data_IF_426938487308
#
_entry.id   IF_426938487308
#
_cell.length_a   1.000
_cell.length_b   1.000
_cell.length_c   1.000
_cell.angle_alpha   90.00
_cell.angle_beta   90.00
_cell.angle_gamma   90.00
#
_symmetry.space_group_name_H-M   'P 1'
#
loop_
_entity.id
_entity.type
_entity.pdbx_description
1 polymer ?
#
# COMPACT_ATOMS: atom_id res chain seq x y z
N UNK A 1 -8.52 -22.52 -3.32
CA UNK A 1 -8.41 -22.06 -2.10
C UNK A 1 -8.35 -20.58 -1.50
N UNK A 2 -8.92 -20.19 -0.93
CA UNK A 2 -9.33 -19.25 0.08
C UNK A 2 -8.28 -18.25 0.26
N UNK A 3 -7.77 -17.24 -0.28
CA UNK A 3 -6.36 -16.40 0.85
C UNK A 3 -6.73 -15.88 1.81
N UNK A 4 -6.32 -15.67 2.52
CA UNK A 4 -6.45 -15.11 4.32
C UNK A 4 -5.49 -14.20 3.76
N UNK A 5 -5.98 -12.86 3.86
CA UNK A 5 -5.14 -11.57 4.08
C UNK A 5 -5.57 -10.76 5.33
N UNK A 6 -4.78 -10.09 5.90
CA UNK A 6 -4.14 -8.97 6.51
C UNK A 6 -3.95 -8.00 5.69
N UNK A 7 -4.46 -6.73 6.20
CA UNK A 7 -3.76 -5.47 5.41
C UNK A 7 -3.41 -4.24 6.36
N UNK A 8 -2.28 -3.57 6.26
CA UNK A 8 -1.61 -2.67 6.41
C UNK A 8 -1.56 -1.26 5.74
N UNK A 9 -2.19 -0.23 5.91
CA UNK A 9 -2.71 0.95 4.98
C UNK A 9 -2.74 1.80 5.81
N UNK A 10 -1.98 2.99 5.19
CA UNK A 10 -2.05 4.55 5.32
C UNK A 10 -2.97 5.16 4.80
N UNK A 11 -4.05 4.37 3.90
CA UNK A 11 -5.61 4.94 3.56
C UNK A 11 -5.42 6.27 3.06
N UNK A 12 -4.74 6.13 2.12
CA UNK A 12 -4.59 7.17 0.42
C UNK A 12 -6.27 6.90 -0.50
N UNK A 13 -5.92 7.37 -1.32
CA UNK A 13 -6.81 6.97 -2.59
C UNK A 13 -6.65 6.20 -3.56
N UNK A 14 -5.46 5.58 -3.50
CA UNK A 14 -4.60 3.65 -4.14
C UNK A 14 -4.78 3.23 -3.31
N UNK A 15 -5.09 3.35 -1.74
CA UNK A 15 -5.20 2.52 -0.92
C UNK A 15 -6.90 2.10 -0.66
N UNK A 16 -7.65 2.84 -0.71
CA UNK A 16 -9.00 2.76 -1.13
C UNK A 16 -9.46 1.28 -1.96
N UNK A 17 -8.61 1.78 -3.57
CA UNK A 17 -8.98 0.82 -4.23
C UNK A 17 -8.24 -0.47 -4.41
N UNK A 18 -7.36 -0.29 -3.65
CA UNK A 18 -6.45 -1.79 -3.16
C UNK A 18 -7.59 -2.19 -1.93
N UNK A 19 -8.12 -1.92 -1.68
CA UNK A 19 -8.84 -2.57 -0.48
C UNK A 19 -10.38 -2.62 -1.23
N UNK A 20 -10.95 -1.76 -2.40
CA UNK A 20 -12.15 -2.52 -2.80
C UNK A 20 -11.68 -3.76 -3.75
N UNK A 21 -10.80 -3.78 -4.19
CA UNK A 21 -10.17 -4.79 -4.93
C UNK A 21 -10.19 -5.86 -4.55
N UNK A 22 -10.02 -5.93 -3.08
CA UNK A 22 -9.32 -7.14 -2.10
C UNK A 22 -11.22 -7.87 -1.76
N UNK A 23 -11.99 -7.06 -1.65
CA UNK A 23 -13.57 -6.98 -0.76
C UNK A 23 -14.37 -7.58 -2.10
N UNK A 24 -13.29 -6.73 -3.49
CA UNK A 24 -14.41 -8.16 -5.07
C UNK A 24 -14.11 -9.32 -5.23
N UNK A 25 -12.88 -9.39 -4.81
CA UNK A 25 -12.20 -11.17 -4.92
C UNK A 25 -12.80 -12.06 -4.35
N UNK A 26 -13.66 -13.04 -5.01
CA UNK A 26 -14.23 -13.82 -4.09
C UNK A 26 -13.04 -15.16 -3.35
N UNK A 27 -12.26 -15.10 -4.00
CA UNK A 27 -11.33 -16.33 -3.43
C UNK A 27 -10.23 -15.31 -2.34
N UNK A 28 -10.38 -14.57 -1.76
CA UNK A 28 -9.92 -13.54 -0.73
C UNK A 28 -11.38 -13.73 0.48
N UNK A 29 -10.32 -13.55 1.78
CA UNK A 29 -10.72 -13.18 3.24
C UNK A 29 -10.00 -12.44 4.06
N UNK A 30 -10.54 -10.99 4.20
CA UNK A 30 -9.77 -10.17 4.97
C UNK A 30 -9.88 -10.40 6.61
N UNK A 31 -8.83 -10.92 7.40
CA UNK A 31 -9.16 -10.95 8.71
C UNK A 31 -8.83 -9.97 9.49
N UNK A 32 -8.43 -8.58 8.68
CA UNK A 32 -8.68 -7.65 9.62
C UNK A 32 -7.87 -6.35 8.61
N UNK A 33 -7.71 -5.00 8.81
CA UNK A 33 -7.51 -3.74 8.43
C UNK A 33 -6.03 -3.14 9.45
N UNK A 34 -4.83 -3.19 9.48
CA UNK A 34 -3.97 -1.83 10.27
C UNK A 34 -4.34 -0.83 9.43
N UNK A 35 -4.41 0.21 10.49
CA UNK A 35 -3.96 1.19 9.70
C UNK A 35 -2.91 1.87 10.68
N UNK A 36 -1.20 2.61 9.62
CA UNK A 36 -0.32 3.41 10.31
C UNK A 36 -0.98 4.89 9.41
N UNK A 37 0.02 5.91 10.14
CA UNK A 37 0.12 7.06 9.47
C UNK A 37 1.27 7.11 8.13
N UNK A 38 1.06 8.25 7.86
CA UNK A 38 1.42 8.37 6.29
C UNK A 38 0.87 8.93 5.31
N UNK A 39 -0.03 8.72 4.32
CA UNK A 39 -0.62 9.80 3.43
C UNK A 39 -1.68 10.68 4.01
N UNK A 40 -2.02 10.52 5.37
CA UNK A 40 -2.45 11.79 6.20
C UNK A 40 -2.11 11.05 7.66
N UNK A 41 -2.57 11.89 8.80
CA UNK A 41 -2.66 11.43 10.26
C UNK A 41 -3.62 10.43 10.69
N UNK A 42 -3.03 9.37 11.55
CA UNK A 42 -3.74 7.90 11.49
C UNK A 42 -5.43 7.96 11.81
N UNK A 43 -6.03 9.38 12.45
CA UNK A 43 -7.16 9.29 12.87
C UNK A 43 -8.27 9.37 11.09
N UNK A 44 -7.48 10.31 10.47
CA UNK A 44 -7.88 10.18 9.19
C UNK A 44 -7.99 8.77 8.75
N UNK A 45 -6.89 8.11 8.73
CA UNK A 45 -6.21 7.10 7.78
C UNK A 45 -7.97 6.25 8.39
N UNK A 46 -7.82 5.76 9.58
CA UNK A 46 -8.94 5.14 10.25
C UNK A 46 -10.60 5.38 9.72
N UNK A 47 -10.24 6.67 9.86
CA UNK A 47 -11.96 7.45 9.28
C UNK A 47 -11.82 6.66 7.66
N UNK A 48 -10.82 6.81 7.11
CA UNK A 48 -10.93 6.31 5.50
C UNK A 48 -10.89 5.18 4.76
N UNK A 49 -10.45 4.33 5.64
CA UNK A 49 -10.96 2.57 5.65
C UNK A 49 -12.36 2.28 6.15
N UNK A 50 -12.27 3.01 7.52
CA UNK A 50 -14.26 3.08 7.58
C UNK A 50 -15.07 3.26 6.70
N UNK A 51 -15.01 4.74 5.86
CA UNK A 51 -16.10 5.04 4.61
C UNK A 51 -15.67 4.16 3.73
N UNK A 52 -14.22 3.69 3.32
CA UNK A 52 -14.35 2.47 1.96
C UNK A 52 -15.11 1.41 2.36
N UNK A 53 -14.88 0.79 3.64
CA UNK A 53 -15.58 -0.28 4.53
C UNK A 53 -17.19 0.23 4.29
N UNK A 54 -17.67 0.73 4.81
CA UNK A 54 -19.21 1.47 4.48
C UNK A 54 -19.83 1.51 3.56
N UNK A 55 -19.23 2.04 2.30
CA UNK A 55 -19.56 2.12 0.84
C UNK A 55 -20.05 0.86 0.18
N UNK A 56 -18.84 -0.52 0.47
CA UNK A 56 -18.83 -1.48 0.21
C UNK A 56 -19.56 -2.75 1.21
N UNK A 57 -20.19 -1.83 1.84
CA UNK A 57 -20.93 -2.77 2.71
C UNK A 57 -20.79 -3.92 3.39
N UNK A 58 -19.66 -3.41 3.83
CA UNK A 58 -18.35 -4.52 4.63
C UNK A 58 -17.23 -3.98 6.05
N UNK A 59 -18.48 -3.16 6.58
CA UNK A 59 -18.26 -2.72 7.82
C UNK A 59 -17.79 -4.01 9.41
N UNK A 60 -18.20 -4.93 8.95
CA UNK A 60 -17.90 -6.19 9.90
C UNK A 60 -16.67 -6.75 9.98
N UNK A 61 -15.65 -6.06 9.10
CA UNK A 61 -14.17 -5.96 8.82
C UNK A 61 -13.70 -5.52 10.04
N UNK A 62 -12.89 -6.06 10.74
CA UNK A 62 -12.23 -5.67 12.13
C UNK A 62 -10.76 -4.51 11.59
N UNK A 63 -11.15 -3.28 11.87
CA UNK A 63 -10.43 -2.37 11.50
C UNK A 63 -9.68 -1.93 12.53
N UNK A 64 -8.15 -1.86 13.19
CA UNK A 64 -6.95 -1.41 14.30
C UNK A 64 -5.97 -0.16 14.09
N UNK A 65 -6.56 0.43 15.21
CA UNK A 65 -5.38 1.82 14.85
C UNK A 65 -4.45 1.06 15.47
N UNK A 66 -3.24 1.81 14.59
CA UNK A 66 -1.68 1.51 14.93
C UNK A 66 -0.82 2.64 14.99
N UNK A 67 0.48 2.66 14.01
CA UNK A 67 1.57 3.36 15.23
C UNK A 67 1.05 4.97 14.41
N UNK A 68 1.15 6.16 15.06
CA UNK A 68 0.60 7.53 14.68
C UNK A 68 2.04 8.22 14.24
N UNK A 69 3.24 8.06 14.12
CA UNK A 69 4.64 8.42 13.88
C UNK A 69 5.45 7.36 13.51
N UNK A 70 6.64 7.14 12.64
CA UNK A 70 7.51 7.26 12.45
C UNK A 70 8.29 6.31 13.58
N UNK A 71 9.08 5.05 13.20
CA UNK A 71 10.12 4.67 14.40
C UNK A 71 10.88 5.89 15.19
N UNK A 72 11.57 6.37 14.19
CA UNK A 72 12.46 7.85 14.34
C UNK A 72 12.27 8.89 13.92
N UNK A 73 12.45 10.13 14.33
CA UNK A 73 11.95 11.46 13.54
C UNK A 73 10.65 11.87 13.64
N UNK A 74 10.43 12.53 12.24
CA UNK A 74 9.45 13.05 12.53
C UNK A 74 8.71 12.87 10.37
N UNK A 75 7.55 13.18 10.57
CA UNK A 75 7.17 12.60 9.26
C UNK A 75 7.61 13.24 8.03
N UNK A 76 7.46 12.90 6.99
CA UNK A 76 8.13 13.32 5.95
C UNK A 76 6.81 14.27 5.19
N UNK A 77 7.46 15.78 5.18
CA UNK A 77 6.44 16.28 4.40
C UNK A 77 5.91 16.16 2.85
N UNK A 78 5.63 15.07 2.53
CA UNK A 78 4.63 15.24 1.41
C UNK A 78 4.12 16.17 0.70
N UNK A 79 3.42 16.10 -0.81
CA UNK A 79 2.01 16.68 -1.41
C UNK A 79 1.32 16.03 -0.74
N UNK A 80 0.33 17.49 -0.80
CA UNK A 80 -1.27 16.96 -0.42
C UNK A 80 -1.32 16.15 -1.70
N UNK A 81 -1.42 15.33 -2.11
CA UNK A 81 -1.73 14.15 -2.80
C UNK A 81 -2.73 13.74 -3.42
N UNK A 82 -3.27 13.28 -1.78
CA UNK A 82 -5.06 12.66 -1.35
C UNK A 82 -5.48 13.59 -0.66
N UNK A 83 -5.32 15.24 -0.54
CA UNK A 83 -6.28 16.07 0.15
C UNK A 83 -5.61 15.92 1.21
N UNK A 84 -6.52 16.94 2.26
CA UNK A 84 -5.60 16.64 3.56
C UNK A 84 -6.26 15.57 4.70
N UNK A 85 -7.66 15.13 4.20
CA UNK A 85 -8.26 14.30 5.09
C UNK A 85 -7.46 12.86 4.39
N UNK A 86 -7.04 12.70 3.38
CA UNK A 86 -6.04 11.51 2.66
C UNK A 86 -7.10 11.10 1.36
N UNK A 87 -8.12 11.14 1.27
CA UNK A 87 -9.06 11.02 0.84
C UNK A 87 -9.84 11.51 -0.09
N UNK A 88 -9.44 12.54 -0.61
CA UNK A 88 -10.02 13.17 -1.91
C UNK A 88 -10.80 14.87 -1.11
N UNK A 89 -10.28 15.18 0.04
CA UNK A 89 -11.60 15.80 0.67
C UNK A 89 -12.45 15.91 0.37
N UNK A 90 -13.48 14.73 -0.12
CA UNK A 90 -14.78 14.53 -0.28
C UNK A 90 -15.77 14.77 1.07
N UNK A 91 -16.44 15.55 1.00
CA UNK A 91 -17.36 15.73 2.78
C UNK A 91 -18.27 14.19 2.39
N UNK A 92 -18.27 13.85 3.58
CA UNK A 92 -19.14 12.56 3.67
C UNK A 92 -20.28 13.00 4.84
N UNK A 93 -21.78 13.05 4.38
CA UNK A 93 -22.77 13.15 5.10
C UNK A 93 -23.18 11.68 5.99
N UNK A 94 -22.70 11.58 7.24
CA UNK A 94 -22.66 9.92 8.04
C UNK A 94 -21.38 9.18 7.60
N UNK A 95 -20.71 9.73 8.00
CA UNK A 95 -19.32 9.71 8.21
C UNK A 95 -19.25 8.24 9.46
N UNK A 96 -18.73 7.13 9.15
CA UNK A 96 -18.71 6.01 10.27
C UNK A 96 -18.10 6.76 11.32
N UNK A 97 -19.03 6.32 12.46
CA UNK A 97 -18.41 6.39 13.81
C UNK A 97 -16.67 5.67 13.76
N UNK A 98 -16.00 6.70 15.20
CA UNK A 98 -14.70 5.86 15.43
C UNK A 98 -15.04 4.46 16.24
N UNK A 99 -16.09 4.42 16.80
CA UNK A 99 -16.25 3.62 17.91
C UNK A 99 -16.66 1.72 16.92
N UNK A 100 -16.54 2.17 15.90
CA UNK A 100 -16.47 0.60 14.58
C UNK A 100 -15.14 0.11 14.67
N UNK A 101 -13.60 0.97 15.32
CA UNK A 101 -12.49 0.34 15.51
C UNK A 101 -12.27 -0.33 16.83
N UNK A 102 -11.46 -1.20 16.33
CA UNK A 102 -11.11 -2.45 17.55
C UNK A 102 -10.45 -1.65 18.47
N UNK A 103 -10.74 -2.14 19.64
CA UNK A 103 -9.91 -1.36 20.98
C UNK A 103 -8.64 -1.76 21.10
N UNK A 104 -8.29 -3.50 20.15
CA UNK A 104 -6.61 -3.95 20.14
C UNK A 104 -5.76 -2.95 19.72
N UNK A 105 -4.54 -2.63 19.77
CA UNK A 105 -3.91 -2.22 18.76
C UNK A 105 -3.34 -2.71 17.54
N UNK A 106 -3.60 -2.19 16.78
CA UNK A 106 -3.11 -2.78 15.12
C UNK A 106 -1.85 -3.98 15.18
N UNK A 107 -0.34 -3.52 16.17
CA UNK A 107 0.63 -4.13 15.72
C UNK A 107 0.13 -5.58 16.81
N UNK A 108 -0.58 -5.44 17.94
CA UNK A 108 -1.20 -6.66 19.14
C UNK A 108 -1.71 -7.54 18.12
N UNK A 109 -2.99 -7.20 17.10
CA UNK A 109 -3.78 -7.86 16.44
C UNK A 109 -3.07 -8.30 15.34
N UNK A 110 -1.82 -7.63 14.68
CA UNK A 110 -1.51 -9.01 13.52
C UNK A 110 -0.80 -9.52 14.05
N UNK A 111 -0.01 -9.56 15.72
CA UNK A 111 0.60 -10.66 15.95
C UNK A 111 -0.64 -11.81 16.61
N UNK A 112 -1.66 -11.66 17.06
CA UNK A 112 -2.65 -12.24 17.52
C UNK A 112 -3.06 -12.85 16.01
N UNK A 113 -3.49 -12.39 15.10
CA UNK A 113 -4.01 -12.74 14.14
C UNK A 113 -3.11 -14.35 12.84
N UNK A 114 -1.83 -13.82 13.26
CA UNK A 114 -0.57 -14.39 12.64
C UNK A 114 -0.46 -15.79 13.19
N UNK A 115 -0.78 -15.33 14.88
CA UNK A 115 -0.04 -16.56 15.62
C UNK A 115 -1.68 -17.66 15.37
N UNK A 116 -2.65 -17.37 14.93
CA UNK A 116 -3.66 -17.82 14.94
C UNK A 116 -3.89 -19.50 13.76
N UNK A 117 -3.48 -18.56 12.90
CA UNK A 117 -2.98 -19.26 11.55
C UNK A 117 -1.46 -19.26 10.74
N UNK A 118 0.15 -19.70 11.41
CA UNK A 118 0.81 -19.60 11.30
C UNK A 118 0.92 -20.34 9.86
N UNK A 119 1.79 -19.58 8.76
CA UNK A 119 2.10 -20.45 7.53
C UNK A 119 1.11 -20.17 6.79
N UNK A 120 -0.28 -19.34 6.75
CA UNK A 120 -1.36 -19.45 6.05
C UNK A 120 -1.94 -17.90 5.69
N UNK A 121 -1.58 -16.71 6.33
CA UNK A 121 -1.88 -15.11 6.37
C UNK A 121 -1.06 -14.94 5.29
N UNK A 122 -0.97 -14.37 3.93
CA UNK A 122 -0.93 -13.07 3.39
C UNK A 122 -0.39 -11.85 3.80
N UNK A 123 0.51 -10.96 3.87
CA UNK A 123 0.37 -9.56 4.72
C UNK A 123 0.47 -8.54 3.52
N UNK A 124 -0.28 -7.78 3.15
CA UNK A 124 -0.38 -6.63 2.37
C UNK A 124 0.11 -5.39 3.10
N UNK A 125 1.06 -4.72 2.74
CA UNK A 125 1.27 -3.57 3.20
C UNK A 125 1.45 -2.57 2.21
N UNK A 126 0.66 -1.49 2.19
CA UNK A 126 0.50 -0.35 1.25
C UNK A 126 1.11 0.89 2.15
N UNK A 127 1.24 0.90 2.87
CA UNK A 127 1.76 2.44 3.91
C UNK A 127 3.30 2.20 4.31
N UNK A 128 3.72 3.24 5.32
CA UNK A 128 4.94 3.23 6.44
C UNK A 128 4.92 2.25 6.85
N UNK A 129 6.42 0.99 6.56
CA UNK A 129 6.27 -0.17 7.49
C UNK A 129 6.34 -0.56 8.78
N UNK A 130 6.17 1.15 9.74
CA UNK A 130 6.55 1.18 11.09
C UNK A 130 5.54 -0.36 11.66
N UNK A 131 3.96 -0.42 11.54
CA UNK A 131 3.33 -1.14 12.22
C UNK A 131 4.15 -2.62 12.31
N UNK A 132 4.37 -3.08 11.16
CA UNK A 132 5.22 -4.19 10.80
C UNK A 132 6.88 -4.70 11.11
N UNK A 133 7.50 -3.23 11.51
CA UNK A 133 9.00 -3.02 12.43
C UNK A 133 8.65 -3.25 13.98
N UNK A 134 7.43 -2.53 14.30
CA UNK A 134 6.97 -3.09 15.60
C UNK A 134 6.26 -4.31 15.71
N UNK A 135 5.68 -4.79 15.33
CA UNK A 135 5.11 -6.33 15.41
C UNK A 135 6.71 -7.26 15.27
N UNK A 136 7.76 -7.52 14.67
CA UNK A 136 8.65 -7.84 14.40
C UNK A 136 10.00 -7.60 15.35
N UNK A 137 9.68 -6.55 16.35
CA UNK A 137 10.66 -6.94 17.49
C UNK A 137 10.13 -6.61 18.18
N UNK A 138 8.75 -6.88 18.60
CA UNK A 138 7.90 -7.93 19.26
C UNK A 138 7.48 -9.48 19.69
N UNK A 139 7.90 -9.75 18.31
CA UNK A 139 7.77 -11.09 17.88
C UNK A 139 9.05 -11.41 17.43
N UNK A 140 10.67 -11.87 17.49
CA UNK A 140 11.48 -12.01 16.58
C UNK A 140 10.95 -13.36 15.41
N UNK A 141 10.03 -14.01 15.35
CA UNK A 141 9.64 -15.02 15.06
C UNK A 141 8.10 -14.83 14.34
N UNK A 142 7.57 -13.37 14.26
CA UNK A 142 6.74 -13.22 13.63
C UNK A 142 6.49 -13.38 12.15
N UNK A 143 8.15 -13.12 11.33
CA UNK A 143 7.74 -13.58 9.70
C UNK A 143 7.87 -14.54 9.16
N UNK A 144 8.22 -15.56 9.97
CA UNK A 144 8.14 -16.84 9.32
C UNK A 144 6.56 -17.59 10.05
N UNK A 145 5.92 -16.80 10.45
CA UNK A 145 4.41 -17.33 10.73
C UNK A 145 4.18 -16.71 9.31
N UNK A 146 4.13 -15.70 8.47
CA UNK A 146 3.71 -14.97 7.60
C UNK A 146 3.72 -16.23 6.28
N UNK A 147 2.75 -16.55 5.58
CA UNK A 147 2.81 -17.55 4.47
C UNK A 147 4.02 -16.63 3.23
N UNK A 148 3.42 -15.48 2.91
CA UNK A 148 4.52 -14.41 2.44
C UNK A 148 3.74 -12.92 2.57
N UNK A 149 4.58 -12.02 2.02
CA UNK A 149 3.94 -10.76 1.85
C UNK A 149 4.36 -9.78 0.79
N UNK A 150 3.28 -8.99 0.93
CA UNK A 150 3.45 -7.63 -0.39
C UNK A 150 3.51 -6.56 -0.33
N UNK A 151 4.50 -5.46 -0.52
CA UNK A 151 4.71 -4.51 0.00
C UNK A 151 4.66 -3.59 -1.54
N UNK A 152 3.31 -2.64 -1.40
CA UNK A 152 3.71 -1.15 -2.18
C UNK A 152 5.04 -0.07 -1.37
N UNK A 153 6.12 0.39 -2.25
CA UNK A 153 6.82 0.84 -2.20
C UNK A 153 8.33 1.03 -2.37
N UNK A 154 9.42 1.91 -1.88
CA UNK A 154 10.57 1.61 -2.36
C UNK A 154 10.86 2.12 -3.60
N UNK A 155 11.80 2.17 -4.24
CA UNK A 155 12.00 2.72 -6.04
C UNK A 155 14.16 1.55 -5.86
N UNK A 156 13.84 1.61 -7.31
CA UNK A 156 15.34 0.66 -7.70
C UNK A 156 16.21 1.39 -8.84
N UNK A 157 15.67 3.04 -9.17
CA UNK A 157 16.65 3.65 -10.00
C UNK A 157 16.98 5.00 -9.61
N UNK A 158 16.92 4.89 -8.48
CA UNK A 158 16.97 6.32 -7.54
C UNK A 158 15.88 7.87 -7.53
N UNK A 159 15.03 7.39 -8.34
CA UNK A 159 13.96 7.89 -8.52
C UNK A 159 13.06 8.39 -7.06
N UNK A 160 12.88 9.17 -6.55
CA UNK A 160 11.71 9.37 -5.44
C UNK A 160 10.54 9.76 -6.33
N UNK A 161 9.78 9.88 -5.15
CA UNK A 161 8.38 10.81 -5.41
C UNK A 161 8.03 11.59 -3.99
N UNK A 162 8.94 11.82 -2.95
CA UNK A 162 9.05 12.81 -1.84
C UNK A 162 10.10 13.40 -1.51
N UNK A 163 11.09 12.45 -1.76
CA UNK A 163 12.80 13.05 -1.94
C UNK A 163 13.61 12.99 -3.37
N UNK A 164 14.89 13.16 -3.64
CA UNK A 164 15.48 12.83 -4.86
C UNK A 164 15.69 11.37 -4.53
N UNK A 165 15.73 10.96 -3.97
CA UNK A 165 16.03 9.12 -4.23
C UNK A 165 15.23 8.28 -3.48
N UNK A 166 14.27 8.62 -2.59
CA UNK A 166 13.38 8.27 -1.62
C UNK A 166 11.41 8.02 -2.37
N UNK A 167 11.47 6.74 -2.04
CA UNK A 167 9.59 6.76 -2.35
C UNK A 167 8.94 6.68 -1.42
N UNK A 168 7.74 7.54 -1.04
CA UNK A 168 6.51 8.17 0.09
C UNK A 168 6.83 7.14 1.42
N UNK A 169 6.57 6.08 1.27
CA UNK A 169 6.26 5.03 2.19
C UNK A 169 7.79 4.71 2.95
N UNK A 170 8.84 4.64 2.04
CA UNK A 170 9.79 3.86 2.88
C UNK A 170 10.30 5.19 3.59
N UNK A 171 10.68 6.71 2.65
CA UNK A 171 11.20 7.85 3.03
C UNK A 171 10.12 8.40 4.50
N UNK A 172 9.12 7.97 4.57
CA UNK A 172 8.73 7.79 5.49
C UNK A 172 8.96 7.70 7.24
N UNK A 173 9.01 6.51 7.11
CA UNK A 173 9.94 5.40 8.14
C UNK A 173 11.06 4.78 7.51
N UNK A 174 12.32 5.28 7.04
CA UNK A 174 13.64 4.56 6.57
C UNK A 174 14.31 3.43 7.57
N UNK A 175 13.68 3.61 8.85
CA UNK A 175 14.08 2.65 10.10
C UNK A 175 13.36 1.33 9.47
N UNK A 176 11.53 1.59 9.85
CA UNK A 176 11.23 0.46 9.71
C UNK A 176 11.39 -0.51 8.28
N UNK A 177 11.71 0.35 7.25
CA UNK A 177 11.71 -0.40 6.04
C UNK A 177 13.11 -1.00 5.77
N UNK A 178 14.12 -0.42 6.37
CA UNK A 178 15.09 -0.96 6.52
C UNK A 178 14.96 -2.36 7.81
N UNK A 179 14.21 -1.97 8.91
CA UNK A 179 13.83 -3.63 9.91
C UNK A 179 13.10 -4.27 8.86
N UNK A 180 12.29 -4.14 8.29
CA UNK A 180 11.71 -5.25 7.47
C UNK A 180 12.29 -6.00 6.50
N UNK A 181 12.71 -5.30 5.51
CA UNK A 181 13.54 -5.74 4.80
C UNK A 181 14.76 -6.62 5.39
N UNK A 182 15.43 -6.25 6.60
CA UNK A 182 16.53 -7.09 7.06
C UNK A 182 15.79 -8.62 7.83
N UNK A 183 14.82 -8.58 8.41
CA UNK A 183 14.51 -9.19 9.37
C UNK A 183 13.06 -9.82 8.93
N UNK A 184 12.28 -9.60 7.76
CA UNK A 184 11.58 -10.37 7.03
C UNK A 184 12.10 -11.54 6.51
N UNK A 185 11.71 -12.74 6.81
CA UNK A 185 12.49 -14.09 6.19
C UNK A 185 11.31 -14.77 5.72
N UNK A 186 10.01 -14.08 5.41
CA UNK A 186 9.21 -15.09 4.45
C UNK A 186 9.10 -14.67 3.20
N UNK A 187 8.42 -15.13 1.74
CA UNK A 187 8.77 -14.54 0.37
C UNK A 187 8.02 -13.10 0.46
N UNK A 188 9.20 -12.49 -0.04
CA UNK A 188 8.53 -11.19 0.42
C UNK A 188 8.16 -10.32 -1.51
N UNK A 189 7.16 -9.73 -2.24
CA UNK A 189 7.31 -8.88 -3.12
C UNK A 189 7.38 -7.69 -2.67
N UNK A 190 8.06 -7.00 -3.89
CA UNK A 190 8.01 -5.20 -3.68
C UNK A 190 7.01 -5.08 -5.37
N UNK A 191 6.28 -4.22 -4.77
CA UNK A 191 5.96 -3.55 -5.95
C UNK A 191 6.20 -1.98 -5.77
N UNK A 192 7.54 -1.92 -6.22
CA UNK A 192 8.26 -0.16 -6.23
C UNK A 192 7.08 0.94 -7.42
N UNK A 193 7.70 1.64 -7.00
CA UNK A 193 7.33 3.27 -7.56
C UNK A 193 7.74 2.84 -8.84
N UNK A 194 8.62 2.61 -9.02
CA UNK A 194 9.15 2.71 -10.57
C UNK A 194 8.17 2.10 -11.15
N UNK A 195 8.16 0.56 -10.74
CA UNK A 195 6.98 -0.41 -11.63
C UNK A 195 5.61 0.25 -11.13
N UNK A 196 5.33 0.72 -11.08
CA UNK A 196 3.84 1.18 -10.97
C UNK A 196 3.69 2.11 -11.94
N UNK A 197 4.80 3.41 -11.67
CA UNK A 197 4.27 4.04 -12.73
C UNK A 197 4.73 3.52 -14.72
N UNK A 198 5.68 2.82 -14.51
CA UNK A 198 6.55 1.82 -16.04
C UNK A 198 4.69 1.33 -16.81
N UNK A 199 3.99 0.98 -15.60
CA UNK A 199 2.56 -0.04 -15.61
C UNK A 199 1.00 1.13 -15.55
N UNK A 200 1.35 2.37 -15.70
CA UNK A 200 0.36 2.63 -15.62
C UNK A 200 -0.60 2.90 -16.58
N UNK A 201 -1.79 3.04 -16.10
CA UNK A 201 -3.50 3.00 -17.40
C UNK A 201 -3.25 3.77 -18.26
N UNK A 202 -4.03 4.36 -18.91
CA UNK A 202 -4.91 4.72 -20.08
C UNK A 202 -5.96 5.83 -19.14
N UNK A 203 -5.75 7.13 -19.03
CA UNK A 203 -7.15 8.15 -18.55
C UNK A 203 -8.19 7.21 -19.30
N UNK A 204 -8.47 7.08 -20.48
CA UNK A 204 -9.56 6.02 -20.98
C UNK A 204 -9.71 4.73 -20.14
N UNK A 205 -9.36 4.37 -19.54
CA UNK A 205 -9.43 3.34 -18.97
C UNK A 205 -10.25 3.87 -17.45
N UNK A 206 -9.59 4.67 -16.96
CA UNK A 206 -9.73 5.31 -15.67
C UNK A 206 -11.24 5.81 -15.88
N UNK A 207 -11.78 6.73 -17.14
CA UNK A 207 -13.51 7.07 -17.31
C UNK A 207 -13.70 6.13 -17.32
N UNK A 208 -13.71 4.69 -18.00
CA UNK A 208 -14.64 4.01 -17.91
C UNK A 208 -14.58 3.27 -16.74
N UNK A 209 -13.85 3.03 -16.06
CA UNK A 209 -13.58 2.47 -15.07
C UNK A 209 -14.61 2.75 -13.73
N UNK A 210 -14.52 4.57 -13.58
CA UNK A 210 -15.59 4.57 -12.37
C UNK A 210 -16.84 5.41 -12.92
N UNK A 211 -17.49 5.52 -14.28
CA UNK A 211 -18.63 5.40 -15.46
C UNK A 211 -19.21 4.68 -14.88
N UNK A 212 -18.97 3.42 -13.78
CA UNK A 212 -20.10 2.21 -13.84
C UNK A 212 -21.14 2.72 -13.25
N UNK A 213 -22.50 2.36 -12.94
CA UNK A 213 -23.65 3.30 -12.26
C UNK A 213 -23.82 2.31 -11.03
N UNK A 214 -22.62 2.26 -10.38
CA UNK A 214 -22.74 1.78 -8.99
C UNK A 214 -22.42 2.93 -7.46
N UNK A 215 -23.10 2.42 -6.59
CA UNK A 215 -22.12 3.78 -5.75
C UNK A 215 -20.95 3.58 -5.08
N UNK A 216 -20.18 2.43 -5.48
CA UNK A 216 -18.94 2.31 -5.41
C UNK A 216 -18.01 3.27 -6.40
N UNK A 217 -18.29 3.40 -7.77
CA UNK A 217 -17.77 3.97 -8.71
C UNK A 217 -18.20 5.20 -8.67
N UNK A 218 -19.25 5.94 -7.96
CA UNK A 218 -19.56 7.43 -7.84
C UNK A 218 -18.56 7.57 -6.92
N UNK A 219 -18.29 6.78 -5.45
CA UNK A 219 -17.51 7.16 -4.37
C UNK A 219 -15.99 7.24 -5.24
N UNK A 220 -15.91 5.99 -5.79
CA UNK A 220 -14.11 6.02 -6.49
C UNK A 220 -13.90 7.50 -7.30
N UNK A 221 -14.82 8.02 -8.14
CA UNK A 221 -14.96 9.33 -8.85
C UNK A 221 -14.16 10.31 -8.19
N UNK A 222 -15.24 10.25 -7.14
CA UNK A 222 -14.98 11.47 -6.11
C UNK A 222 -14.16 12.17 -5.44
N UNK A 223 -13.81 10.69 -4.74
CA UNK A 223 -12.52 10.81 -4.39
C UNK A 223 -11.08 10.92 -4.84
N UNK A 224 -10.76 10.50 -6.32
CA UNK A 224 -9.82 10.74 -7.06
C UNK A 224 -9.68 11.71 -8.03
N UNK A 225 -10.94 12.68 -7.79
CA UNK A 225 -10.67 14.27 -8.41
C UNK A 225 -9.70 15.07 -7.97
N UNK A 226 -9.68 14.60 -6.44
CA UNK A 226 -8.24 15.86 -6.18
C UNK A 226 -6.66 15.29 -6.57
N UNK A 227 -6.52 14.22 -6.70
CA UNK A 227 -5.38 13.60 -6.89
C UNK A 227 -5.27 13.23 -8.48
N UNK A 228 -6.66 13.79 -9.84
CA UNK A 228 -6.06 14.02 -10.85
C UNK A 228 -5.95 15.01 -11.38
N UNK A 229 -6.01 15.34 -10.14
CA UNK A 229 -5.83 17.77 -10.91
C UNK A 229 -4.07 17.65 -10.57
N UNK A 230 -3.54 16.79 -10.28
CA UNK A 230 -1.75 16.70 -9.89
C UNK A 230 -1.59 16.04 -11.46
N UNK A 231 -2.01 15.13 -12.09
CA UNK A 231 -1.18 13.77 -12.82
C UNK A 231 -2.11 13.95 -13.68
N UNK A 232 -3.56 14.31 -14.78
CA UNK A 232 -3.75 14.70 -15.67
C UNK A 232 -3.16 16.09 -16.39
N UNK A 233 -2.92 15.53 -17.71
CA UNK A 233 -2.25 17.21 -18.20
C UNK A 233 -3.21 18.13 -18.62
N UNK A 234 -4.42 17.38 -18.72
CA UNK A 234 -5.63 18.42 -19.16
C UNK A 234 -5.77 19.69 -17.75
N UNK A 235 -5.29 19.28 -17.00
CA UNK A 235 -5.36 20.82 -15.80
C UNK A 235 -3.95 21.29 -15.75
N UNK A 236 -4.29 22.34 -16.24
CA UNK A 236 -3.37 23.36 -16.76
C UNK A 236 -2.38 23.99 -15.46
N UNK A 237 -1.87 22.82 -14.62
CA UNK A 237 -0.57 23.84 -14.04
C UNK A 237 0.22 23.16 -13.21
N UNK A 238 0.34 21.47 -13.32
CA UNK A 238 1.25 20.69 -13.11
C UNK A 238 2.38 20.65 -13.76
N UNK A 239 3.80 20.93 -13.68
CA UNK A 239 4.72 20.41 -14.37
C UNK A 239 4.72 19.07 -14.65
N UNK A 240 5.32 18.64 -15.27
CA UNK A 240 5.44 16.70 -16.03
C UNK A 240 6.47 15.90 -14.67
N UNK A 241 5.70 16.08 -13.31
CA UNK A 241 6.88 15.68 -12.14
C UNK A 241 6.38 14.48 -12.12
N UNK A 242 5.39 13.95 -12.11
CA UNK A 242 5.16 11.96 -11.66
C UNK A 242 5.97 11.04 -12.84
N UNK A 243 6.67 11.36 -13.91
CA UNK A 243 7.06 10.60 -14.55
C UNK A 243 6.01 9.78 -15.24
N UNK A 244 4.67 9.67 -15.31
CA UNK A 244 3.72 8.97 -15.78
C UNK A 244 2.61 9.94 -16.52
N UNK A 245 2.20 9.51 -17.84
CA UNK A 245 1.06 10.62 -18.82
C UNK A 245 -0.07 9.58 -18.49
N UNK A 246 -0.30 8.39 -17.84
CA UNK A 246 -1.41 7.61 -17.00
C UNK A 246 -1.49 7.55 -15.64
N UNK A 247 -3.01 7.18 -15.83
CA UNK A 247 -3.20 6.79 -14.36
C UNK A 247 -2.66 5.69 -13.57
N UNK A 248 -1.94 5.75 -12.03
CA UNK A 248 -1.42 5.17 -11.65
C UNK A 248 -2.74 4.39 -10.02
N UNK A 249 -2.63 3.19 -10.12
CA UNK A 249 -3.27 2.74 -8.57
C UNK A 249 -1.96 2.08 -7.96
N UNK A 250 -1.57 2.79 -6.86
CA UNK A 250 0.20 2.03 -6.55
C UNK A 250 0.01 1.07 -6.14
N UNK A 251 -1.06 0.84 -4.77
CA UNK A 251 -1.19 0.09 -3.83
C UNK A 251 -2.04 -1.39 -4.68
N UNK A 252 -2.97 -1.01 -5.64
CA UNK A 252 -3.56 -2.32 -6.15
C UNK A 252 -2.46 -2.49 -6.83
N UNK A 253 -1.64 -2.31 -7.27
CA UNK A 253 -0.30 -3.16 -7.91
C UNK A 253 0.06 -4.41 -6.76
N UNK A 254 0.06 -4.03 -5.80
CA UNK A 254 0.82 -4.88 -4.18
C UNK A 254 -0.49 -6.28 -4.00
N UNK A 255 -1.61 -5.30 -4.05
CA UNK A 255 -2.88 -6.27 -3.59
C UNK A 255 -3.36 -7.44 -4.57
N UNK A 256 -2.83 -6.94 -6.46
CA UNK A 256 -3.48 -7.68 -7.44
C UNK A 256 -2.70 -8.93 -7.20
N UNK A 257 -1.16 -8.93 -6.72
CA UNK A 257 -0.13 -9.83 -6.62
C UNK A 257 -0.61 -10.66 -5.07
N UNK A 258 -0.82 -10.19 -4.22
CA UNK A 258 -1.91 -10.86 -3.06
C UNK A 258 -2.95 -11.65 -3.54
N UNK A 259 -3.89 -10.96 -4.24
CA UNK A 259 -5.12 -11.79 -4.91
C UNK A 259 -4.75 -12.59 -5.75
N UNK A 260 -3.54 -12.73 -6.33
CA UNK A 260 -3.50 -14.02 -7.49
C UNK A 260 -1.58 -13.45 -8.19
N UNK A 261 -1.51 -14.20 -7.69
CA UNK A 261 -0.06 -14.34 -7.71
C UNK A 261 0.66 -14.46 -9.17
N UNK A 262 -0.44 -15.16 -10.09
CA UNK A 262 -0.09 -15.09 -11.51
C UNK A 262 -0.38 -13.55 -12.43
N UNK A 263 -0.49 -12.82 -11.63
CA UNK A 263 -0.68 -11.36 -11.51
C UNK A 263 1.13 -10.93 -12.09
N UNK A 264 1.60 -11.62 -11.37
CA UNK A 264 3.24 -11.23 -11.31
C UNK A 264 3.84 -11.82 -12.62
N UNK A 265 4.60 -11.78 -13.55
CA UNK A 265 4.89 -12.36 -14.45
C UNK A 265 6.32 -12.41 -15.11
N UNK A 266 7.10 -11.56 -14.44
CA UNK A 266 8.27 -11.43 -14.32
C UNK A 266 9.02 -10.81 -12.65
N UNK A 267 9.90 -11.22 -11.53
CA UNK A 267 10.81 -10.48 -10.73
C UNK A 267 12.11 -10.80 -10.73
N UNK A 268 12.58 -9.87 -9.94
CA UNK A 268 13.88 -10.20 -9.70
C UNK A 268 13.96 -10.30 -8.05
N UNK A 269 14.70 -11.67 -8.12
CA UNK A 269 15.33 -11.95 -6.82
C UNK A 269 16.76 -11.52 -6.43
N UNK A 270 16.76 -9.91 -5.46
CA UNK A 270 17.82 -10.12 -5.08
C UNK A 270 18.08 -9.27 -3.58
N UNK A 271 18.99 -9.25 -2.73
CA UNK A 271 18.83 -8.84 -1.34
C UNK A 271 18.58 -7.26 -1.56
N UNK A 272 17.90 -6.85 -1.02
CA UNK A 272 17.27 -5.40 -0.45
C UNK A 272 17.63 -4.90 0.58
N UNK A 273 18.24 -3.39 0.60
CA UNK A 273 18.27 -2.75 2.20
C UNK A 273 17.61 -1.18 2.06
N UNK A 274 17.71 -0.89 2.86
CA UNK A 274 17.46 0.91 2.67
C UNK A 274 18.84 1.45 3.52
N UNK A 275 18.74 2.88 2.60
CA UNK A 275 20.35 3.78 3.06
C UNK A 275 19.60 4.59 4.06
N UNK A 276 20.16 4.69 5.24
CA UNK A 276 19.42 5.17 6.42
C UNK A 276 20.26 6.97 6.98
N UNK A 277 21.53 6.69 6.07
CA UNK A 277 23.10 8.22 6.75
C UNK A 277 22.88 9.46 5.57
N UNK A 278 22.61 8.42 4.52
CA UNK A 278 23.35 9.51 3.14
C UNK A 278 22.17 10.91 2.96
N UNK A 279 22.84 12.05 3.26
CA UNK A 279 22.35 13.22 2.96
C UNK A 279 21.10 13.30 1.54
N UNK A 280 21.75 12.61 0.63
CA UNK A 280 20.70 12.40 -0.15
C UNK A 280 20.20 11.43 -0.67
N UNK A 281 20.31 10.27 0.27
CA UNK A 281 20.12 8.78 -0.35
C UNK A 281 19.14 8.25 0.62
N UNK A 282 18.97 8.84 1.69
CA UNK A 282 18.19 8.49 3.17
C UNK A 282 16.76 8.09 2.51
N UNK A 283 16.40 6.77 2.69
CA UNK A 283 15.11 6.59 2.37
C UNK A 283 14.79 5.84 1.10
N UNK A 284 16.17 5.33 0.59
CA UNK A 284 16.17 4.61 -1.22
C UNK A 284 16.20 3.51 -0.74
N UNK A 285 15.53 2.82 -1.50
CA UNK A 285 16.21 1.26 -1.78
C UNK A 285 17.15 1.07 -2.49
N UNK A 286 17.88 0.04 -1.64
CA UNK A 286 19.53 -0.33 -2.47
C UNK A 286 19.15 -1.77 -3.22
N UNK A 287 19.45 -1.71 -3.82
CA UNK A 287 19.64 -3.78 -4.48
C UNK A 287 20.76 -4.01 -4.86
N UNK A 288 21.54 -5.32 -4.26
CA UNK A 288 22.73 -5.75 -4.12
C UNK A 288 22.72 -7.02 -5.25
N UNK A 289 22.61 -6.43 -6.27
CA UNK A 289 22.94 -7.21 -7.48
C UNK A 289 24.04 -7.73 -7.66
N UNK A 290 24.85 -7.51 -6.89
CA UNK A 290 26.27 -8.06 -6.83
C UNK A 290 26.76 -9.20 -5.68
N UNK A 291 26.01 -9.19 -4.77
CA UNK A 291 25.71 -10.18 -3.64
C UNK A 291 26.52 -9.37 -2.53
N UNK A 292 27.22 -8.19 -2.47
CA UNK A 292 27.94 -7.67 -1.92
C UNK A 292 27.70 -7.31 -0.08
N UNK A 293 26.23 -8.09 -0.02
CA UNK A 293 25.46 -7.55 1.40
C UNK A 293 25.58 -9.25 2.19
N UNK A 294 25.89 -9.88 1.63
CA UNK A 294 25.48 -11.40 1.30
C UNK A 294 24.47 -11.51 2.66
N UNK A 295 23.69 -10.81 2.67
CA UNK A 295 22.15 -11.59 3.04
C UNK A 295 21.38 -12.63 2.43
N UNK A 296 21.27 -13.42 3.57
CA UNK A 296 20.29 -14.61 3.31
C UNK A 296 18.91 -14.36 2.90
N UNK A 297 18.06 -13.07 3.28
CA UNK A 297 17.17 -12.98 3.19
C UNK A 297 16.97 -12.12 1.69
N UNK A 298 16.14 -12.18 0.74
CA UNK A 298 16.29 -11.95 -0.49
C UNK A 298 14.34 -11.67 -1.05
N UNK A 299 14.51 -10.39 -1.79
CA UNK A 299 13.35 -10.14 -1.73
C UNK A 299 12.86 -10.15 -3.45
N UNK A 300 11.45 -10.77 -4.16
CA UNK A 300 10.98 -10.72 -5.17
C UNK A 300 10.84 -9.44 -5.55
N UNK A 301 11.43 -8.42 -5.90
CA UNK A 301 11.14 -7.28 -7.05
C UNK A 301 10.33 -7.01 -8.13
N UNK A 302 9.14 -6.90 -8.31
CA UNK A 302 8.12 -6.90 -8.87
C UNK A 302 8.63 -5.74 -10.26
N UNK A 303 8.84 -6.79 -11.74
CA UNK A 303 9.59 -5.70 -12.85
C UNK A 303 8.37 -6.32 -14.12
N UNK A 304 7.44 -6.96 -14.10
CA UNK A 304 6.55 -7.31 -14.95
C UNK A 304 5.39 -7.83 -14.53
N UNK A 305 4.30 -7.28 -14.79
CA UNK A 305 2.96 -8.28 -14.68
C UNK A 305 2.27 -8.45 -15.28
N UNK A 306 0.61 -8.89 -15.73
CA UNK A 306 -0.75 -8.98 -16.90
C UNK A 306 -1.54 -7.85 -16.11
N UNK A 307 -1.18 -7.09 -16.93
CA UNK A 307 -2.01 -5.28 -17.13
C UNK A 307 -3.39 -5.77 -16.97
N UNK A 308 -4.20 -6.82 -18.06
CA UNK A 308 -5.04 -7.40 -18.91
C UNK A 308 -6.29 -7.83 -17.09
N UNK A 309 -5.21 -8.76 -16.47
CA UNK A 309 -5.86 -8.93 -14.96
C UNK A 309 -5.95 -8.11 -14.51
N UNK A 310 -4.78 -7.07 -14.25
CA UNK A 310 -5.58 -6.02 -13.58
C UNK A 310 -6.33 -5.13 -13.49
N UNK A 311 -6.79 -4.67 -14.85
CA UNK A 311 -7.95 -3.99 -14.93
C UNK A 311 -9.61 -4.47 -15.33
N UNK A 312 -8.92 -6.17 -15.11
CA UNK A 312 -10.02 -7.05 -14.78
C UNK A 312 -10.57 -7.13 -12.91
N UNK A 313 -9.69 -6.41 -12.47
CA UNK A 313 -9.74 -6.55 -10.82
C UNK A 313 -10.02 -5.76 -10.50
N UNK A 314 -10.01 -4.28 -10.97
CA UNK A 314 -10.51 -3.09 -10.94
C UNK A 314 -11.93 -2.51 -11.12
N UNK A 315 -11.73 -3.22 -12.21
CA UNK A 315 -13.21 -3.04 -12.82
C UNK A 315 -14.03 -3.96 -11.85
N UNK A 316 -13.70 -4.90 -11.66
CA UNK A 316 -14.56 -6.10 -10.04
C UNK A 316 -14.58 -5.16 -9.00
N UNK A 317 -13.98 -4.48 -8.42
CA UNK A 317 -14.07 -3.66 -7.63
C UNK A 317 -14.74 -2.19 -7.23
N UNK A 318 -15.28 -2.28 -8.49
CA UNK A 318 -16.59 -1.02 -8.23
C UNK A 318 -17.75 -1.36 -9.06
N UNK A 319 -17.72 -2.89 -8.72
CA UNK A 319 -19.13 -3.61 -9.73
C UNK A 319 -20.07 -3.37 -7.96
#
# INVERSE_FOLDING_TARGET
MTKLLLIDVDCGVDDAQAIMMALASPSVEILGITCCYGNTVLENVCKNVLRVLQVCNRLEIPVYEGASAPLLGGPVKGAMYHGRDGLGDVPVPNAPRLDYLQKEHAVIAMLRIVNEKPGQISLVATGPLTNLALAVKLDPAFPQKLKNMFIMGGNVESRGNVTVCGEFNFATDPEAAYVVLNEFTCPTYIATWEFTCRNSLSWEFYHEWVNQDTKKANFMEKISEHSIKFTDPKHENTSNSFWTSGFVSCDSYAMAAAIDESFVTEAIETAVSVELNGSLTRGMMVMDMAGLLKKKNKAFVINKCDLEKFKGLLIAALK
#
